data_IF_874956033920
#
_entry.id   IF_874956033920
#
_cell.length_a   1.000
_cell.length_b   1.000
_cell.length_c   1.000
_cell.angle_alpha   90.00
_cell.angle_beta   90.00
_cell.angle_gamma   90.00
#
_symmetry.space_group_name_H-M   'P 1'
#
loop_
_entity.id
_entity.type
_entity.pdbx_description
1 polymer ?
#
# COMPACT_ATOMS: atom_id res chain seq x y z
N UNK A 1 21.53 4.13 -12.92
CA UNK A 1 20.94 5.43 -13.78
C UNK A 1 19.44 5.46 -13.11
N UNK A 2 19.08 6.76 -11.92
CA UNK A 2 17.97 6.34 -11.46
C UNK A 2 16.83 7.10 -12.78
N UNK A 3 16.06 5.87 -12.96
CA UNK A 3 14.97 6.57 -13.68
C UNK A 3 13.57 6.96 -13.32
N UNK A 4 13.41 8.65 -13.74
CA UNK A 4 12.39 9.46 -13.10
C UNK A 4 11.13 8.78 -13.03
N UNK A 5 10.50 8.69 -12.45
CA UNK A 5 8.76 7.92 -12.83
C UNK A 5 8.03 8.79 -13.69
N UNK A 6 7.96 9.02 -14.88
CA UNK A 6 7.39 9.35 -15.80
C UNK A 6 5.91 8.80 -16.10
N UNK A 7 5.12 9.46 -15.37
CA UNK A 7 3.35 9.14 -16.24
C UNK A 7 3.12 9.64 -17.02
N UNK A 8 3.25 8.67 -18.28
CA UNK A 8 2.65 9.03 -19.60
C UNK A 8 1.70 8.28 -19.87
N UNK A 9 0.91 8.83 -19.98
CA UNK A 9 -0.75 8.71 -21.13
C UNK A 9 -0.18 9.09 -22.23
N UNK A 10 -0.43 8.19 -22.94
CA UNK A 10 -0.73 8.82 -24.65
C UNK A 10 -1.69 8.13 -24.78
N UNK A 11 -2.97 7.97 -26.00
CA UNK A 11 -2.98 8.91 -27.13
C UNK A 11 -4.18 9.30 -27.33
N UNK A 12 -4.57 10.72 -28.11
CA UNK A 12 -5.84 11.32 -28.68
C UNK A 12 -5.27 12.02 -29.90
N UNK A 13 -4.95 12.00 -30.94
CA UNK A 13 -4.84 12.80 -31.94
C UNK A 13 -6.20 13.66 -32.36
N UNK A 14 -6.28 14.77 -32.49
CA UNK A 14 -7.41 15.63 -33.61
C UNK A 14 -6.81 17.07 -32.96
N UNK A 15 -6.30 17.27 -34.78
CA UNK A 15 -6.02 18.58 -35.48
C UNK A 15 -6.49 20.18 -34.61
N UNK A 16 -5.08 20.68 -35.05
CA UNK A 16 -4.79 22.00 -34.60
C UNK A 16 -6.15 22.88 -34.91
N UNK A 17 -6.03 23.67 -33.53
CA UNK A 17 -6.61 25.27 -33.63
C UNK A 17 -5.34 25.94 -32.60
N UNK A 18 -4.51 26.98 -33.38
CA UNK A 18 -3.71 27.37 -32.39
C UNK A 18 -4.32 28.84 -31.79
N UNK A 19 -4.89 28.88 -30.31
CA UNK A 19 -4.45 30.06 -29.68
C UNK A 19 -3.27 30.36 -28.45
N UNK A 20 -2.03 30.88 -28.92
CA UNK A 20 -0.81 30.99 -28.12
C UNK A 20 -1.47 31.92 -26.80
N UNK A 21 -1.73 30.95 -25.65
CA UNK A 21 -1.84 31.59 -24.07
C UNK A 21 -0.48 31.25 -23.91
N UNK A 22 0.02 32.58 -23.97
CA UNK A 22 1.75 32.56 -22.91
C UNK A 22 1.14 32.37 -21.20
N UNK A 23 1.20 31.34 -20.69
CA UNK A 23 1.28 30.73 -19.87
C UNK A 23 2.65 31.11 -19.26
N UNK A 24 3.09 32.15 -18.64
CA UNK A 24 4.24 32.63 -17.41
C UNK A 24 3.33 31.70 -16.32
N UNK A 25 4.20 30.40 -16.37
CA UNK A 25 3.88 28.71 -15.44
C UNK A 25 5.20 29.27 -15.25
N UNK A 26 5.43 29.55 -13.57
CA UNK A 26 6.37 29.61 -12.31
C UNK A 26 7.25 28.03 -12.58
N UNK A 27 8.37 28.36 -12.25
CA UNK A 27 9.16 26.72 -11.98
C UNK A 27 8.21 25.83 -10.60
N UNK A 28 7.50 25.38 -10.88
CA UNK A 28 7.06 24.64 -9.70
C UNK A 28 7.61 23.44 -9.70
N UNK A 29 8.03 23.48 -8.65
CA UNK A 29 8.96 22.03 -8.18
C UNK A 29 8.54 20.79 -8.08
N UNK A 30 8.56 19.83 -8.92
CA UNK A 30 7.33 18.57 -9.32
C UNK A 30 7.62 18.00 -7.86
N UNK A 31 5.91 18.41 -7.01
CA UNK A 31 6.01 17.78 -5.79
C UNK A 31 6.53 16.60 -5.61
N UNK A 32 7.53 16.19 -5.26
CA UNK A 32 7.26 14.66 -4.68
C UNK A 32 7.49 14.14 -3.06
N UNK A 33 6.01 13.63 -3.08
CA UNK A 33 5.13 13.23 -1.78
C UNK A 33 6.39 12.31 -0.72
N UNK A 34 7.29 11.75 -1.86
CA UNK A 34 7.96 10.75 -1.10
C UNK A 34 9.40 11.16 -0.16
N UNK A 35 8.87 12.62 0.14
CA UNK A 35 10.13 13.47 0.79
C UNK A 35 9.60 13.98 2.00
N UNK A 36 7.78 13.70 2.31
CA UNK A 36 7.30 14.32 3.31
C UNK A 36 7.22 13.66 4.44
N UNK A 37 7.52 13.84 5.40
CA UNK A 37 7.96 13.20 7.17
C UNK A 37 6.36 11.87 7.23
N UNK A 38 6.46 11.38 8.25
CA UNK A 38 5.86 10.70 8.65
C UNK A 38 5.30 9.15 7.95
N UNK A 39 4.34 8.32 8.75
CA UNK A 39 3.67 7.01 8.33
C UNK A 39 2.82 7.14 6.79
N UNK A 40 3.08 8.30 5.81
CA UNK A 40 1.96 8.41 5.26
C UNK A 40 1.08 7.88 4.40
N UNK A 41 1.55 6.22 3.97
CA UNK A 41 0.74 5.10 3.76
C UNK A 41 0.18 4.76 4.68
N UNK A 42 0.18 5.10 6.04
CA UNK A 42 -0.59 4.41 7.11
C UNK A 42 -1.98 5.55 7.08
N UNK A 43 -1.57 6.94 6.84
CA UNK A 43 -2.87 7.61 7.03
C UNK A 43 -3.86 7.81 5.61
N UNK A 44 -2.72 7.47 4.24
CA UNK A 44 -3.84 7.26 3.08
C UNK A 44 -4.40 5.66 3.24
N UNK A 45 -4.43 5.05 4.01
CA UNK A 45 -4.94 3.84 4.10
C UNK A 45 -6.14 3.56 5.24
N UNK A 46 -5.94 4.55 6.40
CA UNK A 46 -7.07 4.81 6.60
C UNK A 46 -8.16 5.79 6.41
N UNK A 47 -7.79 6.25 5.22
CA UNK A 47 -8.66 7.80 4.41
C UNK A 47 -8.72 8.80 5.44
N UNK A 48 -7.46 9.28 5.94
CA UNK A 48 -7.00 10.05 6.89
C UNK A 48 -7.52 11.40 5.91
N UNK A 49 -7.96 12.53 6.33
CA UNK A 49 -7.61 13.94 5.29
C UNK A 49 -6.63 14.79 5.59
N UNK A 50 -5.65 15.17 4.61
CA UNK A 50 -4.00 16.09 4.73
C UNK A 50 -4.89 16.94 4.62
N UNK A 51 -3.80 17.79 6.25
CA UNK A 51 -4.32 19.36 6.54
C UNK A 51 -2.90 19.67 6.46
N UNK A 52 -2.65 20.81 4.87
CA UNK A 52 -2.07 21.88 4.46
C UNK A 52 -1.60 22.76 5.40
N UNK A 53 -0.58 23.32 5.68
CA UNK A 53 0.14 25.03 6.19
C UNK A 53 -0.46 26.02 5.24
N UNK A 54 -0.17 25.90 4.39
CA UNK A 54 -0.66 26.31 3.03
C UNK A 54 -1.21 25.85 1.45
N UNK A 55 -1.65 26.58 1.01
CA UNK A 55 -2.45 25.92 -0.75
C UNK A 55 -0.88 25.96 -1.11
N UNK A 56 -0.87 24.79 -2.03
CA UNK A 56 -0.17 24.08 -2.49
C UNK A 56 1.34 23.62 -2.01
N UNK A 57 1.42 23.21 -0.50
CA UNK A 57 2.51 22.64 -0.04
C UNK A 57 2.53 21.14 -0.64
N UNK A 58 3.89 20.67 -0.81
CA UNK A 58 4.07 19.87 -1.08
C UNK A 58 3.58 18.50 0.26
N UNK A 59 3.52 18.78 1.16
CA UNK A 59 3.56 17.78 2.44
C UNK A 59 2.48 18.40 3.37
N UNK A 60 1.78 17.61 3.82
CA UNK A 60 0.89 18.01 4.73
C UNK A 60 1.18 17.86 6.40
N UNK A 61 1.03 19.09 6.54
CA UNK A 61 1.54 19.13 8.30
C UNK A 61 1.23 18.43 9.30
N UNK A 62 -0.45 17.94 9.25
CA UNK A 62 -1.03 16.80 9.40
C UNK A 62 -2.04 16.33 9.18
N UNK A 63 -2.77 15.22 9.76
CA UNK A 63 -3.89 14.41 9.01
C UNK A 63 -4.98 14.43 10.26
N UNK A 64 -6.25 14.79 9.56
CA UNK A 64 -7.43 15.01 10.18
C UNK A 64 -8.26 13.42 10.19
N UNK A 65 -8.11 12.68 11.17
CA UNK A 65 -8.41 11.13 11.47
C UNK A 65 -9.77 10.75 11.89
N UNK A 66 -10.14 11.54 12.28
CA UNK A 66 -11.62 12.01 13.45
C UNK A 66 -12.89 11.64 13.21
N UNK A 67 -12.70 10.26 11.29
CA UNK A 67 -14.12 10.11 10.95
C UNK A 67 -13.74 8.44 11.40
N UNK A 68 -12.80 8.16 12.18
CA UNK A 68 -12.29 6.81 12.87
C UNK A 68 -12.90 6.57 13.73
N UNK A 69 -13.48 8.02 14.57
CA UNK A 69 -13.19 7.91 16.25
C UNK A 69 -14.94 6.91 16.36
N UNK A 70 -15.85 7.05 15.41
CA UNK A 70 -17.25 6.51 15.61
C UNK A 70 -17.22 5.26 15.00
N UNK A 71 -16.16 4.32 13.78
CA UNK A 71 -16.24 3.64 13.62
C UNK A 71 -17.20 2.69 14.12
N UNK A 72 -18.84 2.16 14.13
CA UNK A 72 -19.37 1.16 14.59
C UNK A 72 -18.40 -0.16 13.99
N UNK A 73 -18.63 -0.59 15.87
CA UNK A 73 -18.35 -2.06 16.65
C UNK A 73 -18.05 -3.03 15.74
N UNK A 74 -19.87 -3.43 15.39
CA UNK A 74 -20.35 -4.51 14.55
C UNK A 74 -20.23 -4.44 13.26
N UNK A 75 -18.88 -3.44 12.31
CA UNK A 75 -19.05 -3.26 11.04
C UNK A 75 -17.53 -4.02 10.47
N UNK A 76 -17.20 -4.71 9.61
CA UNK A 76 -16.76 -4.62 8.90
C UNK A 76 -16.06 -3.45 7.34
N UNK A 77 -14.46 -2.89 6.87
CA UNK A 77 -14.33 -2.12 6.40
C UNK A 77 -13.30 -2.59 5.35
N UNK A 78 -13.66 -2.52 3.77
CA UNK A 78 -12.77 -2.49 2.98
C UNK A 78 -12.73 -1.60 1.63
N UNK A 79 -11.36 -0.88 1.33
CA UNK A 79 -11.50 -0.29 0.34
C UNK A 79 -12.50 1.37 0.34
N UNK A 80 -13.36 1.60 1.75
CA UNK A 80 -13.99 2.80 2.05
C UNK A 80 -15.48 2.25 1.88
N UNK A 81 -15.97 1.14 1.71
CA UNK A 81 -17.26 0.15 1.75
C UNK A 81 -17.21 -0.71 3.23
N UNK A 82 -18.56 -0.61 3.85
CA UNK A 82 -18.87 -0.81 5.03
C UNK A 82 -19.92 -2.32 4.64
N UNK A 83 -18.93 -3.33 6.18
CA UNK A 83 -19.67 -4.60 5.76
C UNK A 83 -20.70 -5.14 6.86
N UNK A 84 -21.90 -5.78 7.01
CA UNK A 84 -22.17 -6.52 8.34
C UNK A 84 -22.04 -7.51 8.07
N UNK A 85 -22.01 -7.94 9.75
CA UNK A 85 -21.56 -9.62 10.23
C UNK A 85 -21.94 -10.82 9.14
N UNK A 86 -21.25 -11.43 8.63
CA UNK A 86 -22.01 -12.45 8.17
C UNK A 86 -21.58 -12.21 6.32
N UNK A 87 -21.53 -11.02 5.92
CA UNK A 87 -21.28 -10.03 4.76
C UNK A 87 -19.76 -10.99 4.42
N UNK A 88 -19.71 -11.44 3.01
CA UNK A 88 -18.48 -11.77 2.05
C UNK A 88 -18.20 -10.61 1.32
N UNK A 89 -16.71 -10.67 1.62
CA UNK A 89 -16.06 -9.53 1.16
C UNK A 89 -16.77 -9.11 -0.80
N UNK A 90 -16.73 -8.52 -1.07
CA UNK A 90 -17.12 -7.94 -2.67
C UNK A 90 -16.09 -8.19 -3.30
N UNK A 91 -16.24 -8.70 -4.92
CA UNK A 91 -15.16 -9.16 -5.45
C UNK A 91 -13.82 -7.91 -5.88
N UNK A 92 -14.78 -6.71 -5.95
CA UNK A 92 -14.14 -5.13 -6.32
C UNK A 92 -13.16 -4.74 -5.27
N UNK A 93 -13.63 -5.45 -4.14
CA UNK A 93 -12.64 -5.13 -2.51
C UNK A 93 -11.35 -6.23 -2.21
N UNK A 94 -11.76 -7.35 -3.51
CA UNK A 94 -10.94 -8.66 -2.88
C UNK A 94 -9.54 -8.78 -3.82
N UNK A 95 -8.40 -8.63 -3.17
CA UNK A 95 -7.13 -9.02 -3.79
C UNK A 95 -7.62 -10.74 -3.95
N UNK A 96 -6.40 -11.23 -4.30
CA UNK A 96 -6.15 -12.79 -4.88
C UNK A 96 -5.97 -13.41 -3.80
N UNK A 97 -5.84 -13.13 -2.37
CA UNK A 97 -5.57 -14.38 -1.77
C UNK A 97 -6.65 -13.72 -0.44
N UNK A 98 -7.86 -13.09 -1.01
CA UNK A 98 -8.56 -13.03 0.35
C UNK A 98 -9.95 -13.73 0.12
N UNK A 99 -9.26 -15.35 0.29
CA UNK A 99 -10.08 -16.66 -0.16
C UNK A 99 -11.00 -16.49 0.79
N UNK A 100 -12.55 -16.60 0.32
CA UNK A 100 -13.64 -16.79 1.08
C UNK A 100 -14.14 -15.70 2.61
N UNK A 101 -13.45 -14.52 2.61
CA UNK A 101 -12.99 -13.40 3.37
C UNK A 101 -14.60 -12.87 3.88
N UNK A 102 -15.03 -13.00 5.05
CA UNK A 102 -16.19 -12.82 5.86
C UNK A 102 -15.94 -11.90 6.57
N UNK A 103 -16.91 -10.89 7.14
CA UNK A 103 -17.18 -10.18 8.34
C UNK A 103 -17.38 -11.13 9.05
N UNK A 104 -16.42 -11.00 10.31
CA UNK A 104 -16.68 -11.63 11.32
C UNK A 104 -16.38 -10.83 13.18
N UNK A 105 -16.88 -11.00 14.14
CA UNK A 105 -16.88 -10.67 15.39
C UNK A 105 -15.05 -11.41 15.77
N UNK A 106 -14.31 -10.45 15.27
CA UNK A 106 -12.86 -10.99 16.41
C UNK A 106 -13.25 -11.36 18.12
N UNK A 107 -11.95 -11.81 18.59
CA UNK A 107 -12.13 -12.02 20.19
C UNK A 107 -11.90 -10.83 20.61
N UNK A 108 -11.48 -9.48 20.29
CA UNK A 108 -11.57 -8.19 21.03
C UNK A 108 -12.85 -7.90 21.03
N UNK A 109 -13.90 -8.23 20.57
CA UNK A 109 -15.47 -8.29 20.33
C UNK A 109 -15.53 -6.72 19.33
N UNK A 110 -14.90 -7.10 18.15
CA UNK A 110 -14.89 -5.80 16.58
C UNK A 110 -15.05 -7.15 16.28
N UNK A 111 -15.49 -6.64 15.06
CA UNK A 111 -15.57 -6.82 13.23
C UNK A 111 -14.70 -7.03 12.68
N UNK A 112 -14.18 -7.74 11.86
CA UNK A 112 -13.13 -7.97 10.89
C UNK A 112 -13.35 -8.76 9.80
N UNK A 113 -12.74 -8.44 8.71
CA UNK A 113 -12.74 -9.72 7.42
C UNK A 113 -11.75 -10.70 8.22
N UNK A 114 -12.11 -12.19 8.54
CA UNK A 114 -11.66 -13.25 8.60
C UNK A 114 -11.69 -14.21 7.51
N UNK A 115 -10.66 -14.54 6.65
CA UNK A 115 -10.05 -14.89 5.52
C UNK A 115 -9.59 -16.78 6.14
N UNK A 116 -9.79 -17.10 5.23
CA UNK A 116 -9.31 -18.53 4.87
C UNK A 116 -7.77 -18.74 4.46
N UNK A 117 -7.08 -19.34 6.01
CA UNK A 117 -5.52 -19.85 5.43
C UNK A 117 -5.21 -20.01 4.09
N UNK A 118 -4.55 -19.54 3.58
CA UNK A 118 -4.04 -19.60 2.12
C UNK A 118 -2.81 -20.48 2.39
N UNK A 119 -2.67 -21.69 1.79
CA UNK A 119 -1.39 -22.04 2.09
C UNK A 119 -0.74 -22.48 0.28
N UNK A 120 0.34 -22.24 0.07
CA UNK A 120 0.78 -22.04 -1.10
C UNK A 120 1.52 -23.27 -1.01
N UNK A 121 1.54 -24.41 -1.54
CA UNK A 121 2.34 -25.35 -1.99
C UNK A 121 3.31 -25.02 -2.64
N UNK A 122 4.99 -25.10 -2.01
CA UNK A 122 6.17 -25.13 -2.66
C UNK A 122 6.52 -26.02 -3.54
N UNK A 123 5.79 -26.73 -4.74
CA UNK A 123 6.28 -27.80 -5.11
C UNK A 123 7.70 -27.94 -5.81
N UNK A 124 8.70 -28.62 -5.32
CA UNK A 124 9.65 -28.52 -5.85
C UNK A 124 9.36 -28.92 -7.59
N UNK A 125 10.05 -28.13 -8.28
CA UNK A 125 10.46 -27.72 -10.03
C UNK A 125 10.88 -29.24 -10.31
N UNK A 126 10.56 -30.92 -10.28
CA UNK A 126 11.17 -32.05 -10.87
C UNK A 126 10.62 -31.95 -12.30
N UNK A 127 11.83 -31.08 -13.05
CA UNK A 127 11.69 -31.32 -14.37
C UNK A 127 12.17 -29.98 -14.82
N UNK A 128 12.24 -30.04 -16.29
CA UNK A 128 12.68 -28.54 -16.72
C UNK A 128 11.46 -27.70 -16.94
N UNK A 129 11.35 -27.17 -16.06
CA UNK A 129 9.56 -25.97 -16.16
C UNK A 129 9.62 -25.50 -14.60
N UNK A 130 8.98 -24.17 -14.94
CA UNK A 130 9.02 -22.94 -13.47
C UNK A 130 7.35 -22.84 -13.70
N UNK A 131 6.86 -22.16 -12.95
CA UNK A 131 5.58 -22.03 -12.17
C UNK A 131 5.62 -20.56 -12.33
N UNK A 132 4.62 -19.70 -12.68
CA UNK A 132 3.92 -18.22 -12.73
C UNK A 132 3.00 -17.99 -12.07
N UNK A 133 2.98 -16.79 -11.50
CA UNK A 133 1.86 -16.20 -10.83
C UNK A 133 0.77 -15.67 -12.34
N UNK A 134 -0.35 -15.32 -11.77
CA UNK A 134 -1.15 -14.56 -13.10
C UNK A 134 -1.53 -13.48 -11.45
N UNK A 135 -2.18 -12.68 -12.40
CA UNK A 135 -2.47 -11.57 -11.38
C UNK A 135 -3.67 -11.67 -10.32
N UNK A 136 -4.46 -12.68 -10.47
CA UNK A 136 -5.55 -13.29 -10.15
C UNK A 136 -5.62 -14.08 -9.03
N UNK A 137 -4.10 -15.11 -9.26
CA UNK A 137 -3.75 -16.45 -8.65
C UNK A 137 -2.72 -15.45 -7.20
N UNK A 138 -3.32 -16.06 -6.31
CA UNK A 138 -2.73 -15.87 -4.81
C UNK A 138 -1.41 -15.86 -4.96
N UNK A 139 -0.87 -17.67 -5.36
CA UNK A 139 -0.09 -18.26 -5.32
C UNK A 139 0.70 -18.45 -6.82
N UNK A 140 1.98 -19.23 -6.70
CA UNK A 140 2.28 -18.92 -7.57
C UNK A 140 1.98 -19.74 -8.93
N UNK A 141 2.00 -21.32 -8.21
CA UNK A 141 1.41 -22.27 -9.29
C UNK A 141 -0.03 -22.22 -10.24
N UNK A 142 -0.34 -21.14 -10.81
CA UNK A 142 -0.97 -21.17 -10.97
C UNK A 142 -1.24 -21.11 -12.56
N UNK A 143 0.41 -21.22 -13.04
CA UNK A 143 0.57 -21.62 -14.64
C UNK A 143 1.76 -22.20 -14.53
N UNK A 144 1.95 -23.31 -15.38
CA UNK A 144 2.91 -24.15 -15.37
C UNK A 144 4.02 -23.49 -16.68
N UNK A 145 4.86 -23.56 -17.07
CA UNK A 145 6.10 -22.99 -18.08
C UNK A 145 7.01 -24.09 -18.24
N UNK A 146 6.93 -24.71 -19.32
CA UNK A 146 8.30 -25.90 -19.71
C UNK A 146 9.07 -25.00 -20.57
N UNK A 147 10.54 -25.27 -19.92
CA UNK A 147 11.48 -24.81 -21.05
C UNK A 147 11.83 -25.97 -22.06
N UNK A 148 12.43 -25.65 -22.88
CA UNK A 148 12.82 -26.66 -24.23
C UNK A 148 14.24 -26.83 -23.26
N UNK A 149 15.04 -27.88 -24.11
CA UNK A 149 16.05 -27.72 -23.18
C UNK A 149 16.95 -27.08 -24.61
N UNK A 150 17.98 -26.27 -23.65
CA UNK A 150 18.76 -25.40 -23.43
C UNK A 150 18.22 -23.87 -23.91
N UNK A 151 16.98 -23.82 -23.99
CA UNK A 151 16.02 -22.62 -23.30
C UNK A 151 16.42 -22.13 -21.90
N UNK A 152 16.64 -20.85 -21.45
CA UNK A 152 17.04 -20.59 -20.36
C UNK A 152 15.65 -19.27 -20.16
N UNK A 153 15.48 -19.79 -18.90
CA UNK A 153 14.39 -18.90 -18.18
C UNK A 153 14.23 -17.07 -18.08
N UNK A 154 13.57 -16.73 -19.23
CA UNK A 154 13.34 -15.39 -19.39
C UNK A 154 13.59 -14.50 -18.06
N UNK A 155 14.23 -13.02 -18.66
CA UNK A 155 14.57 -12.57 -17.17
C UNK A 155 13.59 -11.01 -17.39
N UNK A 156 13.65 -9.72 -16.36
CA UNK A 156 13.55 -8.35 -16.62
C UNK A 156 14.40 -7.71 -15.79
N UNK A 157 14.50 -6.77 -16.60
CA UNK A 157 16.06 -5.55 -15.36
C UNK A 157 15.03 -4.98 -14.74
N UNK A 158 14.39 -4.89 -13.56
CA UNK A 158 13.52 -3.60 -12.87
C UNK A 158 14.69 -2.88 -11.81
N UNK A 159 14.63 -1.70 -11.86
CA UNK A 159 15.10 -0.86 -10.57
C UNK A 159 16.58 -1.14 -10.26
N UNK A 160 17.31 -1.71 -10.86
CA UNK A 160 18.81 -2.55 -10.91
C UNK A 160 18.43 -3.70 -10.31
N UNK A 161 17.39 -4.25 -10.53
CA UNK A 161 17.53 -5.98 -9.84
C UNK A 161 16.81 -6.68 -11.16
N UNK A 162 17.68 -8.17 -11.39
CA UNK A 162 16.75 -9.03 -12.22
C UNK A 162 16.25 -9.76 -11.65
N UNK A 163 14.47 -10.12 -12.22
CA UNK A 163 13.72 -11.27 -12.25
C UNK A 163 13.78 -11.99 -12.77
N UNK A 164 13.04 -13.32 -12.58
CA UNK A 164 13.07 -14.46 -13.58
C UNK A 164 10.99 -14.35 -13.78
N UNK A 165 10.87 -14.76 -15.17
CA UNK A 165 9.63 -14.97 -15.42
C UNK A 165 8.92 -15.38 -14.50
N UNK A 166 7.71 -15.24 -14.23
CA UNK A 166 7.24 -15.46 -13.25
C UNK A 166 7.32 -14.86 -11.64
N UNK A 167 8.22 -14.38 -11.61
CA UNK A 167 8.59 -13.67 -10.28
C UNK A 167 7.72 -12.17 -9.96
N UNK A 168 7.12 -11.94 -8.93
CA UNK A 168 6.79 -11.14 -8.41
C UNK A 168 7.27 -9.17 -7.99
N UNK A 169 7.08 -8.68 -8.43
CA UNK A 169 8.27 -7.45 -7.69
C UNK A 169 7.15 -6.49 -7.84
N UNK A 170 7.98 -5.45 -6.67
CA UNK A 170 7.65 -4.23 -6.58
C UNK A 170 8.25 -2.90 -7.24
N UNK A 171 7.44 -2.26 -8.02
CA UNK A 171 8.03 -0.89 -8.58
C UNK A 171 8.49 0.48 -7.39
N UNK A 172 9.23 1.21 -7.38
CA UNK A 172 9.93 2.15 -6.87
C UNK A 172 9.20 2.87 -7.21
N UNK A 173 7.99 3.24 -7.88
CA UNK A 173 7.15 4.35 -8.08
C UNK A 173 5.63 4.17 -8.09
N UNK A 174 5.19 3.40 -8.30
CA UNK A 174 4.16 2.64 -7.73
C UNK A 174 3.89 1.97 -6.87
N UNK A 175 3.46 1.47 -5.77
CA UNK A 175 3.78 0.68 -4.72
C UNK A 175 2.18 -0.27 -4.38
N UNK A 176 1.06 0.16 -5.59
CA UNK A 176 -0.39 -0.33 -5.38
C UNK A 176 -0.08 -0.74 -6.72
N UNK A 177 0.50 -1.29 -8.00
CA UNK A 177 0.82 -2.40 -8.84
C UNK A 177 1.10 -3.89 -8.30
N UNK A 178 0.81 -4.22 -8.70
CA UNK A 178 1.15 -6.05 -8.47
C UNK A 178 2.20 -6.30 -9.59
N UNK A 179 3.46 -6.53 -9.83
CA UNK A 179 3.78 -6.59 -11.09
C UNK A 179 4.29 -7.89 -10.73
N UNK A 180 4.49 -8.56 -12.35
CA UNK A 180 5.08 -9.93 -13.10
C UNK A 180 5.98 -9.55 -14.03
N UNK A 181 6.85 -10.88 -13.81
CA UNK A 181 8.19 -10.37 -14.40
C UNK A 181 7.67 -11.29 -15.63
N UNK A 182 7.56 -11.02 -17.26
CA UNK A 182 7.02 -11.91 -18.08
C UNK A 182 7.68 -11.44 -19.50
N UNK A 183 7.70 -12.74 -20.31
CA UNK A 183 8.75 -11.80 -21.44
C UNK A 183 8.13 -10.66 -22.39
N UNK A 184 8.90 -10.00 -22.65
CA UNK A 184 8.43 -8.66 -23.44
C UNK A 184 8.31 -7.63 -22.65
N UNK A 185 8.90 -7.61 -21.32
CA UNK A 185 8.87 -6.47 -20.51
C UNK A 185 9.78 -5.57 -20.87
N UNK A 186 9.37 -4.63 -21.27
CA UNK A 186 10.40 -3.45 -21.45
C UNK A 186 10.99 -2.02 -20.67
N UNK A 187 10.13 -2.53 -19.66
CA UNK A 187 10.45 -1.50 -18.44
C UNK A 187 9.55 -0.72 -18.19
N UNK A 188 8.33 -0.92 -18.92
CA UNK A 188 6.63 -0.31 -18.48
C UNK A 188 5.96 -0.72 -17.73
N UNK A 189 5.44 -0.08 -16.43
CA UNK A 189 4.71 -0.36 -15.35
C UNK A 189 3.27 -0.81 -16.13
N UNK A 190 2.98 -1.25 -17.33
CA UNK A 190 1.93 -1.70 -17.17
C UNK A 190 1.29 -2.84 -17.83
N UNK A 191 -0.57 -2.77 -18.11
CA UNK A 191 -0.69 -4.20 -18.55
C UNK A 191 -0.01 -5.07 -19.61
N UNK A 192 0.15 -5.82 -19.52
CA UNK A 192 -0.43 -7.16 -18.73
C UNK A 192 0.91 -7.21 -17.87
N UNK A 193 1.98 -6.63 -17.43
CA UNK A 193 3.15 -6.86 -16.83
C UNK A 193 2.76 -6.92 -15.04
N UNK A 194 1.84 -5.34 -14.73
CA UNK A 194 1.51 -4.72 -13.76
C UNK A 194 -0.09 -4.30 -13.86
N UNK A 195 -0.84 -5.05 -12.57
CA UNK A 195 -2.06 -4.33 -12.64
C UNK A 195 -2.19 -3.92 -11.08
N UNK A 196 -3.11 -2.50 -11.58
CA UNK A 196 -3.47 -2.27 -9.67
C UNK A 196 -3.69 -3.15 -9.09
N UNK A 197 -3.65 -3.14 -7.94
CA UNK A 197 -4.62 -4.18 -6.56
C UNK A 197 -5.68 -3.83 -6.14
N UNK A 198 -7.13 -3.87 -6.40
CA UNK A 198 -8.38 -3.98 -5.70
C UNK A 198 -8.17 -3.32 -4.70
N UNK A 199 -7.31 -3.64 -3.27
CA UNK A 199 -6.94 -3.10 -2.07
C UNK A 199 -5.98 -2.77 -2.10
N UNK A 200 -5.74 -1.65 -1.20
CA UNK A 200 -3.90 -1.31 -1.08
C UNK A 200 -2.93 -1.75 -0.05
N UNK A 201 -2.09 -2.15 0.38
CA UNK A 201 -1.10 -3.13 1.00
C UNK A 201 -1.36 -2.82 2.09
N UNK A 202 -1.99 -1.64 2.46
CA UNK A 202 -1.39 -1.27 4.16
C UNK A 202 -3.53 -1.27 4.60
N UNK A 203 -3.58 -1.90 4.31
CA UNK A 203 -5.81 -2.16 4.91
C UNK A 203 -5.61 -2.48 6.06
N UNK A 204 -5.37 -1.29 7.01
CA UNK A 204 -5.10 -1.93 8.45
C UNK A 204 -6.43 -2.39 9.47
N UNK A 205 -7.74 -1.68 8.91
CA UNK A 205 -9.14 -1.77 9.16
C UNK A 205 -9.68 -3.60 8.61
N UNK A 206 -9.00 -3.72 7.72
CA UNK A 206 -9.71 -4.77 7.13
C UNK A 206 -9.21 -6.17 8.33
N UNK A 207 -8.84 -6.00 8.27
CA UNK A 207 -7.66 -7.84 9.45
C UNK A 207 -7.49 -6.94 10.93
N UNK A 208 -7.10 -5.92 11.03
CA UNK A 208 -6.25 -5.44 12.58
C UNK A 208 -7.68 -4.47 13.03
N UNK A 209 -8.96 -3.87 12.87
CA UNK A 209 -9.48 -2.95 13.38
C UNK A 209 -9.12 -2.15 14.83
N UNK A 210 -8.73 -3.47 15.41
CA UNK A 210 -8.71 -2.89 17.12
C UNK A 210 -7.31 -2.19 17.37
N UNK A 211 -6.38 -1.96 16.42
CA UNK A 211 -4.93 -1.50 16.51
C UNK A 211 -5.23 0.06 16.26
N UNK A 212 -6.04 0.52 15.54
CA UNK A 212 -6.76 2.28 14.87
C UNK A 212 -7.51 2.03 16.48
N UNK A 213 -8.29 1.43 16.64
CA UNK A 213 -9.61 1.76 18.03
C UNK A 213 -8.70 1.79 19.58
N UNK A 214 -7.07 0.86 19.83
CA UNK A 214 -6.76 0.87 20.67
C UNK A 214 -5.16 1.85 20.83
N UNK A 215 -5.49 3.02 19.48
CA UNK A 215 -4.34 4.08 19.22
C UNK A 215 -3.33 3.59 19.48
N UNK A 216 -2.80 2.22 18.28
CA UNK A 216 -1.89 1.77 18.52
C UNK A 216 -0.90 2.56 17.23
N UNK A 217 0.49 2.99 17.75
CA UNK A 217 1.62 3.61 16.79
C UNK A 217 1.97 2.69 15.73
N UNK A 218 2.18 2.50 14.65
CA UNK A 218 2.79 1.63 13.82
C UNK A 218 4.76 1.93 14.07
N UNK A 219 5.02 0.36 14.01
CA UNK A 219 6.64 0.63 14.37
C UNK A 219 6.86 -0.36 13.00
N UNK A 220 8.38 0.44 12.40
CA UNK A 220 9.23 0.49 11.44
C UNK A 220 10.38 -0.01 11.59
N UNK A 221 10.76 -1.32 11.40
CA UNK A 221 12.14 -2.35 11.65
C UNK A 221 12.93 -1.73 10.06
N UNK A 222 14.35 -2.12 11.11
CA UNK A 222 15.64 -1.31 10.22
C UNK A 222 15.24 -1.90 8.53
N UNK A 223 15.77 -1.17 7.73
CA UNK A 223 15.50 -1.42 6.30
C UNK A 223 13.89 -1.05 5.79
N UNK A 224 13.01 -1.03 6.59
CA UNK A 224 11.73 -0.30 6.22
C UNK A 224 11.36 0.94 6.34
N UNK A 225 11.05 1.58 5.23
CA UNK A 225 10.67 3.16 5.28
C UNK A 225 9.40 3.61 5.76
N UNK A 226 9.33 4.50 6.37
CA UNK A 226 7.78 4.72 7.28
C UNK A 226 7.12 5.68 5.81
N UNK A 227 7.65 6.51 4.86
CA UNK A 227 6.70 7.24 3.79
C UNK A 227 6.33 6.02 2.87
N UNK A 228 7.04 4.68 2.76
CA UNK A 228 6.30 4.17 1.44
C UNK A 228 6.29 2.83 1.84
N UNK A 229 6.60 2.34 2.86
CA UNK A 229 6.24 0.73 3.65
C UNK A 229 5.03 1.13 4.35
N UNK A 230 4.16 -0.05 4.17
CA UNK A 230 3.31 -0.86 5.36
C UNK A 230 3.88 -1.37 7.04
N UNK A 231 3.55 -0.70 7.66
CA UNK A 231 3.89 -1.45 9.21
C UNK A 231 3.08 -2.63 9.30
N UNK A 232 3.89 -3.69 9.78
CA UNK A 232 3.15 -5.29 10.43
C UNK A 232 2.98 -5.16 11.37
N UNK A 233 4.01 -4.21 12.53
CA UNK A 233 4.38 -4.15 13.93
C UNK A 233 3.19 -2.95 14.35
N UNK A 234 2.87 -2.77 15.33
CA UNK A 234 2.11 -1.91 16.19
C UNK A 234 2.23 -1.96 17.74
N UNK A 235 2.47 -0.92 18.06
CA UNK A 235 2.84 -0.54 19.86
C UNK A 235 1.97 0.25 19.99
N UNK A 236 0.69 -0.13 20.93
CA UNK A 236 -0.01 -0.02 21.44
C UNK A 236 0.13 0.98 22.86
N UNK A 237 -0.41 2.04 23.21
CA UNK A 237 -0.34 2.95 24.19
C UNK A 237 -0.47 2.33 25.47
N UNK A 238 0.70 2.64 26.36
CA UNK A 238 0.80 2.30 28.01
C UNK A 238 0.45 3.07 28.90
N UNK A 239 0.58 2.99 29.91
CA UNK A 239 0.06 3.88 30.92
C UNK A 239 1.32 4.98 31.48
N UNK A 240 2.55 4.22 31.05
CA UNK A 240 4.04 4.79 31.10
C UNK A 240 4.13 5.90 30.27
N UNK A 241 3.39 5.31 28.49
CA UNK A 241 4.11 6.03 27.96
C UNK A 241 3.70 7.59 28.10
N UNK A 242 4.78 8.32 27.23
CA UNK A 242 4.92 10.08 27.41
C UNK A 242 5.12 10.53 25.57
N UNK A 243 4.13 11.20 25.95
CA UNK A 243 3.89 12.14 24.22
C UNK A 243 5.10 12.81 23.81
N UNK A 244 6.00 13.21 23.13
CA UNK A 244 7.25 13.75 22.96
C UNK A 244 6.44 14.71 21.63
N UNK A 245 6.20 16.35 22.11
CA UNK A 245 5.77 16.76 20.97
C UNK A 245 7.03 17.60 20.29
N UNK A 246 7.73 17.40 20.75
CA UNK A 246 9.12 18.25 20.23
C UNK A 246 10.30 17.93 20.69
N UNK A 247 11.33 17.68 20.11
CA UNK A 247 12.76 16.80 20.14
C UNK A 247 13.31 18.07 20.75
N UNK A 248 12.85 19.38 20.68
CA UNK A 248 14.01 20.86 21.23
C UNK A 248 14.22 20.88 22.98
N UNK A 249 12.86 20.79 23.15
CA UNK A 249 12.81 20.80 25.23
C UNK A 249 12.42 19.10 25.49
N UNK A 250 13.98 18.75 25.63
CA UNK A 250 13.70 17.68 26.88
C UNK A 250 14.35 18.12 28.10
N UNK A 251 13.58 19.26 28.46
CA UNK A 251 12.91 19.52 30.15
C UNK A 251 11.72 19.42 30.61
N UNK A 252 11.67 18.76 31.17
CA UNK A 252 9.89 18.32 32.02
C UNK A 252 8.74 17.89 30.92
N UNK A 253 8.61 16.93 30.12
CA UNK A 253 7.28 16.85 29.56
C UNK A 253 6.28 16.64 30.59
N UNK A 254 5.15 17.38 30.38
CA UNK A 254 4.25 17.81 31.63
C UNK A 254 3.02 16.73 30.43
N UNK A 255 2.71 15.47 31.84
CA UNK A 255 1.97 14.51 31.64
C UNK A 255 0.58 14.93 30.87
N UNK A 256 0.50 14.85 29.32
CA UNK A 256 -0.81 14.53 28.90
C UNK A 256 -1.60 13.75 29.22
N UNK A 257 -2.64 13.29 29.94
CA UNK A 257 -3.53 11.99 29.88
C UNK A 257 -3.87 12.39 29.04
N UNK A 258 -3.60 11.14 28.10
CA UNK A 258 -4.43 10.53 26.87
C UNK A 258 -4.03 11.35 25.40
N UNK A 259 -3.15 10.88 24.49
CA UNK A 259 -3.05 11.29 23.20
C UNK A 259 -3.43 10.35 21.98
N UNK A 260 -3.76 10.68 21.57
CA UNK A 260 -4.10 10.06 20.03
C UNK A 260 -3.28 9.57 18.95
N UNK A 261 -3.54 8.09 18.47
CA UNK A 261 -2.44 8.36 17.40
C UNK A 261 -1.94 9.48 16.47
N UNK A 262 -2.84 10.14 16.36
CA UNK A 262 -2.66 11.49 15.35
C UNK A 262 -1.61 12.58 15.88
N UNK A 263 -1.20 12.14 17.33
CA UNK A 263 -0.46 13.10 17.97
C UNK A 263 0.96 12.71 18.09
N UNK A 264 0.96 11.39 18.02
CA UNK A 264 2.85 10.83 17.64
C UNK A 264 3.62 11.03 17.02
N UNK A 265 3.06 11.64 15.94
CA UNK A 265 3.86 12.06 14.20
C UNK A 265 3.86 13.10 13.78
N UNK A 266 3.49 14.46 14.58
CA UNK A 266 4.22 15.78 14.29
C UNK A 266 5.07 16.14 14.66
#
# INVERSE_FOLDING_TARGET
MVRQCNSSLIVQKCVLLMTVVVIHGTGGEICDKRKCRGPLRVYESLGCTPIYAKPNDCCAESYDCSHLDNLPRDKCYANGHEYSIGQMLRSEDSNPCDIGCVCNTTLDGLAAFVCKPVYCEHLPAEGNYYFRYTHDSCCRNATQICLKDGEERPTCEVDDNTYYDGDLFETKCNRDLRCICMPGYIGENVEPFCKKRNRRGCSILFGSPFLVRRMCAPMFVHGQNPHRDCSNFFRCPSRKDIVIRNYSNIEFAKVAKKARFVDLVT
#
